data_IF_544250125512
#
_entry.id   IF_544250125512
#
_cell.length_a   1.000
_cell.length_b   1.000
_cell.length_c   1.000
_cell.angle_alpha   90.00
_cell.angle_beta   90.00
_cell.angle_gamma   90.00
#
_symmetry.space_group_name_H-M   'P 1'
#
loop_
_entity.id
_entity.type
_entity.pdbx_description
1 polymer ?
#
# COMPACT_ATOMS: atom_id res chain seq x y z
N UNK A 1 35.81 27.08 23.50
CA UNK A 1 36.26 25.80 23.73
C UNK A 1 34.53 25.15 24.56
N UNK A 2 34.80 25.84 25.79
CA UNK A 2 32.94 25.60 26.80
C UNK A 2 31.88 25.62 25.46
N UNK A 3 31.55 27.16 25.08
CA UNK A 3 30.62 27.43 23.49
C UNK A 3 30.41 26.38 22.66
N UNK A 4 31.48 26.00 22.12
CA UNK A 4 30.98 24.48 21.24
C UNK A 4 30.39 23.23 21.92
N UNK A 5 30.89 23.04 23.27
CA UNK A 5 30.39 21.89 23.82
C UNK A 5 29.09 22.26 24.50
N UNK A 6 28.60 23.42 25.15
CA UNK A 6 27.46 23.87 25.06
C UNK A 6 26.48 24.04 24.05
N UNK A 7 27.19 24.83 22.78
CA UNK A 7 25.69 24.84 21.70
C UNK A 7 25.88 23.07 21.16
N UNK A 8 26.83 22.50 21.61
CA UNK A 8 26.54 20.90 20.15
C UNK A 8 25.45 19.94 21.73
N UNK A 9 25.56 20.65 23.05
CA UNK A 9 24.46 20.13 24.13
C UNK A 9 22.94 20.45 23.45
N UNK A 10 22.91 21.54 23.23
CA UNK A 10 21.88 21.79 23.18
C UNK A 10 21.20 21.33 21.89
N UNK A 11 21.90 21.30 21.07
CA UNK A 11 21.45 20.65 19.66
C UNK A 11 21.39 19.21 19.70
N UNK A 12 22.09 18.25 20.38
CA UNK A 12 21.44 17.46 20.82
C UNK A 12 19.79 17.39 21.73
N UNK A 13 19.97 17.86 22.35
CA UNK A 13 18.70 18.22 23.02
C UNK A 13 17.46 18.68 22.36
N UNK A 14 17.82 19.77 21.65
CA UNK A 14 16.38 19.79 20.62
C UNK A 14 16.00 18.81 19.44
N UNK A 15 17.19 18.27 19.14
CA UNK A 15 17.35 17.15 17.96
C UNK A 15 17.02 15.88 18.59
N UNK A 16 16.44 15.50 19.94
CA UNK A 16 15.99 14.76 20.77
C UNK A 16 14.41 14.85 20.86
N UNK A 17 14.08 16.44 20.99
CA UNK A 17 12.75 16.34 21.70
C UNK A 17 12.10 16.40 19.64
N UNK A 18 12.32 17.19 18.96
CA UNK A 18 12.09 17.04 17.59
C UNK A 18 12.21 15.93 16.58
N UNK A 19 13.20 15.31 16.65
CA UNK A 19 13.80 13.90 16.30
C UNK A 19 12.54 13.24 17.06
N UNK A 20 12.38 13.07 18.31
CA UNK A 20 11.27 12.08 18.98
C UNK A 20 9.72 12.25 17.75
N UNK A 21 9.14 13.57 17.47
CA UNK A 21 7.87 13.83 16.82
C UNK A 21 8.21 13.60 16.00
N UNK A 22 9.35 13.22 14.57
CA UNK A 22 9.31 13.17 13.09
C UNK A 22 9.93 11.91 13.06
N UNK A 23 10.14 10.40 14.46
CA UNK A 23 10.44 9.37 14.27
C UNK A 23 8.82 8.85 14.52
N UNK A 24 8.22 9.38 15.43
CA UNK A 24 6.71 8.64 15.47
C UNK A 24 5.67 9.10 14.16
N UNK A 25 5.89 10.48 13.53
CA UNK A 25 4.87 10.57 12.43
C UNK A 25 5.73 9.61 11.25
N UNK A 26 6.99 9.46 10.90
CA UNK A 26 7.70 8.70 9.46
C UNK A 26 7.15 7.41 9.86
N UNK A 27 6.86 6.69 11.59
CA UNK A 27 7.15 5.44 11.53
C UNK A 27 5.54 5.33 11.33
N UNK A 28 4.57 5.99 11.65
CA UNK A 28 2.80 6.07 11.30
C UNK A 28 2.68 5.65 9.83
N UNK A 29 3.46 6.86 9.05
CA UNK A 29 3.37 6.87 7.34
C UNK A 29 4.17 5.78 7.50
N UNK A 30 5.15 5.19 7.54
CA UNK A 30 5.82 3.43 7.28
C UNK A 30 4.60 2.80 7.35
N UNK A 31 3.82 2.62 8.75
CA UNK A 31 3.09 1.62 8.93
C UNK A 31 1.72 1.52 7.88
N UNK A 32 0.97 2.72 7.37
CA UNK A 32 -0.26 3.04 6.48
C UNK A 32 0.19 2.69 5.03
N UNK A 33 1.71 2.82 5.00
CA UNK A 33 1.89 3.27 3.02
C UNK A 33 2.57 1.45 3.34
N UNK A 34 2.82 0.54 3.67
CA UNK A 34 3.36 -1.06 3.99
C UNK A 34 1.67 -1.77 4.08
N UNK A 35 0.96 -0.95 4.87
CA UNK A 35 -0.32 -1.40 5.21
C UNK A 35 -1.51 -1.36 3.27
N UNK A 36 -0.70 -0.72 2.78
CA UNK A 36 -1.93 -0.44 1.58
C UNK A 36 -1.02 -1.19 0.45
N UNK A 37 0.44 -0.69 0.36
CA UNK A 37 1.26 -0.92 -0.61
C UNK A 37 1.70 -2.81 -0.82
N UNK A 38 1.97 -3.12 0.57
CA UNK A 38 2.37 -4.34 0.94
C UNK A 38 4.03 -4.44 0.37
N UNK A 39 4.84 -3.43 0.05
CA UNK A 39 6.16 -3.34 0.38
C UNK A 39 6.94 -2.16 1.38
N UNK A 40 7.65 -2.19 1.36
CA UNK A 40 8.40 -1.92 2.28
C UNK A 40 8.62 0.09 1.88
N UNK A 41 8.70 0.86 2.84
CA UNK A 41 9.13 2.41 2.41
C UNK A 41 10.38 1.97 2.17
N UNK A 42 10.61 2.78 0.75
CA UNK A 42 12.19 3.66 0.71
C UNK A 42 12.39 4.28 1.83
N UNK A 43 13.58 3.99 2.51
CA UNK A 43 13.86 4.24 3.38
C UNK A 43 14.92 5.90 2.63
N UNK A 44 14.95 6.19 1.79
CA UNK A 44 15.35 7.84 1.47
C UNK A 44 13.76 8.63 1.09
N UNK A 45 12.84 8.07 0.69
CA UNK A 45 11.71 8.53 0.90
C UNK A 45 11.08 8.99 2.06
N UNK A 46 11.09 8.02 3.36
CA UNK A 46 11.34 8.22 4.69
C UNK A 46 11.62 9.52 5.15
N UNK A 47 13.40 9.12 4.73
CA UNK A 47 13.85 10.75 5.20
C UNK A 47 13.26 11.74 4.92
N UNK A 48 12.89 12.22 3.29
CA UNK A 48 12.51 13.36 3.01
C UNK A 48 11.20 13.53 3.44
N UNK A 49 10.47 12.94 3.64
CA UNK A 49 9.33 13.18 4.19
C UNK A 49 9.39 13.10 5.81
N UNK A 50 9.97 12.57 6.87
CA UNK A 50 10.58 13.17 7.67
C UNK A 50 11.29 14.38 8.23
N UNK A 51 12.48 14.83 7.56
CA UNK A 51 12.83 16.34 6.96
C UNK A 51 12.03 17.31 6.91
N UNK A 52 11.58 16.69 5.84
CA UNK A 52 10.37 17.96 4.99
C UNK A 52 8.94 18.38 6.09
N UNK A 53 8.58 17.40 6.95
CA UNK A 53 8.05 17.81 8.22
C UNK A 53 8.33 18.14 9.20
N UNK A 54 9.36 18.05 9.62
CA UNK A 54 10.63 18.38 10.21
C UNK A 54 10.96 20.04 9.98
N UNK A 55 11.27 20.14 8.55
CA UNK A 55 11.37 21.05 8.36
C UNK A 55 10.32 22.46 7.74
N UNK A 56 9.38 22.14 8.14
CA UNK A 56 7.87 22.65 7.86
C UNK A 56 7.74 22.74 9.21
N UNK A 57 7.90 22.66 10.56
CA UNK A 57 8.27 22.76 11.51
C UNK A 57 9.06 23.97 11.77
N UNK A 58 9.62 24.54 11.07
CA UNK A 58 11.10 25.43 11.53
C UNK A 58 12.33 24.93 11.73
N UNK A 59 12.72 23.54 11.95
CA UNK A 59 13.77 23.21 12.28
C UNK A 59 15.25 23.22 11.25
N UNK A 60 14.29 23.15 10.28
CA UNK A 60 15.16 22.77 8.89
C UNK A 60 15.79 24.84 8.46
N UNK A 61 14.65 25.61 8.97
CA UNK A 61 14.94 27.00 8.37
C UNK A 61 15.89 27.47 9.68
N UNK A 62 15.84 26.82 10.85
CA UNK A 62 16.88 27.63 11.88
C UNK A 62 18.22 27.42 11.58
N UNK A 63 18.39 25.87 10.88
CA UNK A 63 20.10 26.21 10.55
C UNK A 63 20.59 26.88 9.55
N UNK A 64 19.67 26.76 8.11
CA UNK A 64 19.97 27.88 7.32
C UNK A 64 20.84 29.07 8.00
N UNK A 65 19.68 29.99 8.57
CA UNK A 65 19.86 31.61 9.63
C UNK A 65 21.28 31.46 9.77
N UNK A 66 21.58 30.56 10.33
CA UNK A 66 22.60 30.35 11.26
C UNK A 66 23.51 28.96 11.37
N UNK A 67 24.25 28.55 10.71
CA UNK A 67 25.32 27.18 10.70
C UNK A 67 25.88 27.26 12.15
N UNK A 68 25.27 26.78 13.08
CA UNK A 68 26.41 26.52 14.19
C UNK A 68 26.63 24.99 14.39
N UNK A 69 27.79 24.55 15.24
CA UNK A 69 27.84 23.09 15.37
C UNK A 69 26.37 22.47 16.49
N UNK A 70 26.03 23.23 17.12
CA UNK A 70 24.86 22.75 17.66
C UNK A 70 23.73 22.65 16.72
N UNK A 71 23.62 23.28 15.45
CA UNK A 71 22.60 22.94 14.27
C UNK A 71 22.95 21.49 13.53
N UNK A 72 23.63 21.35 13.41
CA UNK A 72 24.58 20.15 12.77
C UNK A 72 24.02 19.09 13.59
N UNK A 73 24.21 18.84 14.73
CA UNK A 73 24.12 17.57 15.53
C UNK A 73 22.51 17.72 15.72
N UNK A 74 21.73 18.38 15.63
CA UNK A 74 20.64 18.83 15.69
C UNK A 74 19.63 17.95 14.39
N UNK A 75 20.49 18.15 13.31
CA UNK A 75 19.86 17.85 12.04
C UNK A 75 20.27 16.14 11.98
N UNK A 76 21.36 15.90 12.22
CA UNK A 76 22.18 14.63 12.56
C UNK A 76 21.30 13.44 13.23
N UNK A 77 20.73 14.00 14.93
CA UNK A 77 20.23 13.43 15.69
C UNK A 77 18.61 12.83 14.99
N UNK A 78 18.19 14.20 14.52
CA UNK A 78 16.41 13.88 14.06
C UNK A 78 16.67 13.08 13.09
N UNK A 79 17.92 12.88 12.12
CA UNK A 79 17.64 12.28 10.79
C UNK A 79 17.93 10.77 11.12
N UNK A 80 18.43 10.51 12.19
CA UNK A 80 19.10 9.13 12.73
C UNK A 80 17.25 8.63 13.60
N UNK A 81 16.65 9.53 13.97
CA UNK A 81 15.10 9.33 14.66
C UNK A 81 14.48 8.80 13.14
N UNK A 82 14.70 9.60 12.25
CA UNK A 82 13.54 9.55 11.40
C UNK A 82 13.73 8.36 10.60
N UNK A 83 15.01 7.42 10.28
CA UNK A 83 15.88 6.21 9.94
C UNK A 83 15.66 5.34 10.60
N UNK A 84 15.38 5.47 11.79
CA UNK A 84 14.82 4.32 13.01
C UNK A 84 13.31 4.39 13.10
N UNK A 85 12.70 5.14 12.88
CA UNK A 85 10.94 5.69 13.20
C UNK A 85 10.38 4.74 11.22
N UNK A 86 11.06 4.89 10.26
CA UNK A 86 10.80 3.87 9.50
C UNK A 86 11.33 2.51 8.92
N UNK A 87 12.34 2.28 10.05
CA UNK A 87 12.39 0.61 10.45
C UNK A 87 11.83 0.15 11.28
N UNK A 88 11.45 0.80 12.23
CA UNK A 88 10.28 0.71 13.14
C UNK A 88 8.81 0.34 12.64
N UNK A 89 8.55 1.19 11.45
CA UNK A 89 6.99 0.99 10.94
C UNK A 89 6.91 0.16 10.09
N UNK A 90 8.28 -0.24 9.31
CA UNK A 90 8.32 -1.55 8.80
C UNK A 90 8.11 -2.53 9.56
N UNK A 91 8.71 -2.54 10.83
CA UNK A 91 8.69 -4.20 11.64
C UNK A 91 7.36 -4.17 12.12
N UNK A 92 6.69 -3.01 12.56
CA UNK A 92 5.46 -3.03 12.91
C UNK A 92 4.59 -3.33 11.91
N UNK A 93 4.47 -2.95 11.07
CA UNK A 93 3.37 -3.47 9.61
C UNK A 93 3.78 -4.80 9.24
N UNK A 94 4.88 -5.66 9.33
CA UNK A 94 5.23 -6.61 9.27
C UNK A 94 4.26 -7.90 9.98
N UNK A 95 3.97 -7.34 11.43
CA UNK A 95 3.14 -7.98 12.02
C UNK A 95 1.76 -7.97 12.24
N UNK A 96 1.32 -7.26 11.61
CA UNK A 96 -0.07 -6.45 11.96
C UNK A 96 -0.71 -7.60 10.77
N UNK A 97 -1.58 -8.38 11.19
CA UNK A 97 -2.42 -9.85 10.23
C UNK A 97 -3.10 -8.70 9.29
N UNK A 98 -2.85 -9.32 7.90
CA UNK A 98 -3.72 -8.82 6.61
C UNK A 98 -5.06 -9.18 6.96
N UNK A 99 -5.53 -10.07 8.10
CA UNK A 99 -6.91 -10.88 7.60
C UNK A 99 -8.19 -9.56 8.38
N UNK A 100 -7.68 -8.92 8.68
CA UNK A 100 -9.17 -7.93 9.31
C UNK A 100 -9.49 -6.82 8.01
N UNK A 101 -8.62 -7.14 6.52
CA UNK A 101 -9.97 -5.83 5.68
C UNK A 101 -10.38 -6.40 4.40
N UNK A 102 -10.87 -7.63 4.82
CA UNK A 102 -11.98 -7.81 3.63
C UNK A 102 -12.88 -6.43 3.19
N UNK A 103 -12.86 -5.69 3.66
CA UNK A 103 -13.23 -3.92 3.72
C UNK A 103 -12.74 -3.34 2.75
N UNK A 104 -11.90 -3.69 2.85
CA UNK A 104 -10.89 -2.91 2.03
C UNK A 104 -10.38 -3.05 0.74
N UNK A 105 -10.70 -4.53 0.55
CA UNK A 105 -10.58 -5.00 -0.68
C UNK A 105 -10.20 -4.33 -2.30
N UNK A 106 -11.60 -3.48 -2.01
CA UNK A 106 -11.74 -2.75 -3.09
C UNK A 106 -10.68 -1.32 -3.79
N UNK A 107 -9.85 -0.99 -2.75
CA UNK A 107 -8.40 -0.39 -3.01
C UNK A 107 -7.38 -0.97 -3.76
N UNK A 108 -7.52 -2.24 -3.46
CA UNK A 108 -5.94 -2.86 -4.21
C UNK A 108 -5.84 -2.43 -5.65
N UNK A 109 -4.83 -1.24 -6.07
CA UNK A 109 -4.49 -1.18 -7.42
C UNK A 109 -3.40 -2.77 -7.44
N UNK A 110 -4.95 -3.06 -8.84
CA UNK A 110 -5.09 -4.41 -9.16
C UNK A 110 -3.27 -4.95 -9.89
N UNK A 111 -3.19 -6.13 -8.66
CA UNK A 111 -1.68 -7.07 -9.34
C UNK A 111 -2.84 -7.73 -10.68
N UNK A 112 -2.00 -7.72 -11.91
CA UNK A 112 -1.79 -7.97 -13.23
C UNK A 112 -2.26 -8.96 -13.30
N UNK A 113 -2.34 -10.09 -12.34
CA UNK A 113 -2.41 -11.48 -12.60
C UNK A 113 -3.97 -11.38 -12.95
N UNK A 114 -4.26 -12.26 -14.15
CA UNK A 114 -5.10 -12.69 -14.96
C UNK A 114 -5.20 -14.40 -14.70
N UNK A 115 -6.22 -15.10 -14.60
CA UNK A 115 -6.72 -16.15 -14.54
C UNK A 115 -7.82 -16.19 -15.72
N UNK A 116 -7.09 -16.88 -16.33
CA UNK A 116 -8.33 -17.90 -17.68
C UNK A 116 -9.44 -18.67 -17.05
N UNK A 117 -10.48 -18.96 -17.38
CA UNK A 117 -11.44 -19.70 -17.02
C UNK A 117 -12.10 -20.15 -18.05
N UNK A 118 -12.18 -21.32 -18.31
CA UNK A 118 -12.55 -22.54 -19.86
C UNK A 118 -13.99 -22.37 -19.23
N UNK A 119 -14.93 -22.18 -20.25
CA UNK A 119 -16.39 -23.03 -20.27
C UNK A 119 -16.43 -24.38 -20.33
N UNK A 120 -16.96 -25.03 -19.08
CA UNK A 120 -17.22 -26.88 -19.76
C UNK A 120 -17.84 -27.03 -20.91
N UNK A 121 -17.50 -27.88 -21.27
CA UNK A 121 -17.37 -28.59 -22.46
C UNK A 121 -19.69 -28.94 -22.82
N UNK A 122 -19.63 -28.72 -24.24
CA UNK A 122 -21.31 -28.66 -24.45
C UNK A 122 -22.05 -29.20 -23.63
N UNK A 123 -21.52 -30.59 -23.23
CA UNK A 123 -22.71 -31.83 -22.96
C UNK A 123 -22.59 -31.78 -21.17
N UNK A 124 -22.00 -30.88 -20.76
CA UNK A 124 -22.03 -30.18 -19.37
C UNK A 124 -22.82 -29.04 -19.17
N UNK A 125 -23.50 -28.70 -19.97
CA UNK A 125 -24.26 -27.39 -20.16
C UNK A 125 -25.79 -27.76 -20.13
N UNK A 126 -26.52 -28.02 -18.86
CA UNK A 126 -27.65 -28.09 -18.52
C UNK A 126 -28.99 -27.36 -18.71
N UNK A 127 -29.78 -27.44 -19.47
CA UNK A 127 -31.23 -26.49 -19.30
C UNK A 127 -31.60 -26.52 -17.81
N UNK A 128 -31.86 -25.70 -17.42
CA UNK A 128 -32.55 -25.67 -15.99
C UNK A 128 -34.32 -25.55 -16.41
N UNK A 129 -34.90 -26.45 -15.27
CA UNK A 129 -36.40 -26.71 -15.75
C UNK A 129 -36.86 -25.30 -15.62
N UNK A 130 -38.25 -25.01 -16.29
CA UNK A 130 -39.03 -23.91 -16.26
C UNK A 130 -38.19 -22.75 -17.14
N UNK A 131 -36.99 -23.17 -17.84
CA UNK A 131 -36.31 -21.79 -18.62
C UNK A 131 -36.31 -22.24 -20.29
N UNK A 132 -36.81 -21.16 -21.43
CA UNK A 132 -35.93 -21.42 -22.50
C UNK A 132 -35.08 -22.03 -22.63
N UNK A 133 -35.29 -23.64 -23.74
CA UNK A 133 -34.03 -24.67 -23.97
C UNK A 133 -32.94 -23.49 -24.50
N UNK A 134 -31.75 -23.48 -24.17
CA UNK A 134 -30.86 -22.81 -25.04
C UNK A 134 -30.28 -23.59 -25.94
N UNK A 135 -30.38 -23.07 -27.39
CA UNK A 135 -30.27 -23.23 -28.89
C UNK A 135 -28.94 -24.44 -28.55
N UNK A 136 -28.93 -25.99 -28.92
CA UNK A 136 -27.55 -26.33 -29.71
C UNK A 136 -26.20 -25.26 -29.96
N UNK A 137 -26.84 -24.63 -30.93
CA UNK A 137 -25.46 -23.97 -31.48
C UNK A 137 -24.65 -23.13 -31.08
N UNK A 138 -25.87 -22.26 -30.11
CA UNK A 138 -25.14 -21.37 -29.00
C UNK A 138 -24.04 -22.57 -27.65
N UNK A 139 -24.88 -23.83 -27.40
CA UNK A 139 -23.81 -24.60 -26.47
C UNK A 139 -22.83 -24.77 -27.09
N UNK A 140 -22.62 -25.48 -28.03
CA UNK A 140 -21.33 -25.13 -28.95
C UNK A 140 -20.62 -23.90 -29.52
N UNK A 141 -21.01 -23.00 -29.10
CA UNK A 141 -20.61 -21.54 -29.20
C UNK A 141 -19.72 -21.44 -27.94
N UNK A 142 -20.50 -21.59 -26.96
CA UNK A 142 -19.91 -20.99 -25.28
C UNK A 142 -18.77 -22.42 -25.04
N UNK A 143 -18.76 -23.63 -25.33
CA UNK A 143 -18.55 -24.67 -25.53
C UNK A 143 -16.97 -24.22 -25.81
N UNK A 144 -15.32 -23.96 -24.94
CA UNK A 144 -14.07 -24.14 -25.29
C UNK A 144 -13.61 -22.64 -24.85
N UNK A 145 -15.04 -21.41 -24.46
CA UNK A 145 -15.08 -20.30 -24.86
C UNK A 145 -13.96 -20.23 -23.07
N UNK A 146 -12.60 -19.00 -23.34
CA UNK A 146 -12.00 -17.94 -22.29
C UNK A 146 -12.13 -17.25 -22.44
N UNK A 147 -12.98 -16.66 -20.39
CA UNK A 147 -13.11 -15.35 -19.93
C UNK A 147 -11.60 -15.32 -19.70
N UNK A 148 -10.66 -14.34 -19.18
CA UNK A 148 -10.06 -13.52 -18.74
C UNK A 148 -10.47 -12.70 -17.98
N UNK A 149 -10.06 -12.85 -16.63
CA UNK A 149 -10.62 -12.04 -15.36
C UNK A 149 -9.10 -12.36 -14.48
N UNK A 150 -9.52 -10.79 -13.63
CA UNK A 150 -8.31 -10.84 -12.40
C UNK A 150 -8.45 -11.99 -11.43
N UNK A 151 -7.54 -12.25 -11.13
CA UNK A 151 -7.11 -13.55 -10.51
C UNK A 151 -6.96 -12.93 -9.12
N UNK A 152 -7.26 -12.10 -8.72
CA UNK A 152 -7.35 -11.60 -7.32
C UNK A 152 -8.59 -11.57 -6.55
N UNK A 153 -9.87 -11.96 -7.81
CA UNK A 153 -11.35 -11.82 -7.43
C UNK A 153 -11.71 -13.07 -6.94
N UNK A 154 -13.20 -13.36 -5.52
CA UNK A 154 -13.48 -14.43 -4.99
C UNK A 154 -14.36 -14.65 -5.85
N UNK A 155 -14.84 -16.20 -5.47
CA UNK A 155 -15.29 -17.18 -6.46
C UNK A 155 -16.68 -16.64 -6.42
N UNK A 156 -17.69 -16.12 -5.93
CA UNK A 156 -18.71 -15.14 -5.88
C UNK A 156 -18.53 -13.95 -6.97
N UNK A 157 -17.88 -13.11 -6.75
CA UNK A 157 -17.41 -12.14 -7.97
C UNK A 157 -17.13 -12.71 -9.79
N UNK A 158 -16.52 -13.48 -9.50
CA UNK A 158 -16.17 -14.58 -10.58
C UNK A 158 -17.28 -14.77 -11.30
N UNK A 159 -18.55 -15.59 -10.42
CA UNK A 159 -19.72 -16.13 -11.14
C UNK A 159 -20.61 -15.20 -11.79
N UNK A 160 -20.56 -13.63 -10.40
CA UNK A 160 -21.53 -12.09 -10.81
C UNK A 160 -20.83 -12.04 -12.59
N UNK A 161 -19.67 -12.10 -12.76
CA UNK A 161 -18.92 -11.25 -13.44
C UNK A 161 -19.22 -12.08 -14.64
N UNK A 162 -19.00 -13.27 -15.09
CA UNK A 162 -19.19 -14.09 -16.46
C UNK A 162 -20.62 -14.27 -16.22
N UNK A 163 -21.68 -14.15 -15.56
CA UNK A 163 -23.18 -13.34 -15.69
C UNK A 163 -23.57 -13.03 -16.52
N UNK A 164 -22.77 -11.60 -15.66
CA UNK A 164 -22.95 -10.24 -16.73
C UNK A 164 -22.53 -10.38 -18.25
N UNK A 165 -21.54 -11.03 -18.56
CA UNK A 165 -21.04 -10.98 -19.84
C UNK A 165 -21.95 -12.20 -20.57
N UNK A 166 -21.75 -13.46 -20.05
CA UNK A 166 -22.98 -14.38 -20.62
C UNK A 166 -24.66 -13.63 -21.06
N UNK A 167 -25.07 -12.55 -20.38
CA UNK A 167 -26.11 -11.65 -20.55
C UNK A 167 -26.29 -10.51 -21.63
N UNK A 168 -24.93 -9.63 -21.75
CA UNK A 168 -24.57 -8.77 -22.33
C UNK A 168 -23.99 -9.53 -23.80
N UNK A 169 -23.61 -10.29 -23.78
CA UNK A 169 -23.21 -10.47 -25.36
C UNK A 169 -24.41 -11.58 -25.91
N UNK A 170 -24.69 -12.00 -25.07
CA UNK A 170 -25.52 -13.41 -25.52
C UNK A 170 -27.29 -13.29 -25.30
N UNK A 171 -27.57 -12.36 -24.71
CA UNK A 171 -28.66 -12.38 -24.70
C UNK A 171 -29.44 -12.97 -23.51
N UNK A 172 -28.56 -14.25 -22.73
CA UNK A 172 -29.14 -14.65 -21.81
C UNK A 172 -30.14 -14.11 -20.15
#
# INVERSE_FOLDING_TARGET
>A
MIDIVVDSLFGLLKGLLSGTVAFFAVMLLSVIYRFFTSEKLPSFMGIALGLGFWGFTGGLLAMFDQPTFGGVIEILTVTIFVVWGVNTGDKIAAKIPKKGTKMLSGIRYGSKTYSTIKLPDERLIFDIIAKPRVPASLKAELSEREFTLPADLPLDEIIKRVKRRLITDWGL
#
